data_IF_268577758340
#
_entry.id   IF_268577758340
#
_cell.length_a   1.000
_cell.length_b   1.000
_cell.length_c   1.000
_cell.angle_alpha   90.00
_cell.angle_beta   90.00
_cell.angle_gamma   90.00
#
_symmetry.space_group_name_H-M   'P 1'
#
loop_
_entity.id
_entity.type
_entity.pdbx_description
1 polymer ?
#
# COMPACT_ATOMS: atom_id res chain seq x y z
N UNK A 1 14.16 -8.12 -8.48
CA UNK A 1 12.84 -7.33 -8.91
C UNK A 1 11.66 -7.92 -6.82
N UNK A 2 11.76 -7.17 -6.30
CA UNK A 2 11.51 -7.66 -5.23
C UNK A 2 10.30 -6.00 -4.28
N UNK A 3 9.72 -6.04 -4.48
CA UNK A 3 8.48 -5.41 -4.43
C UNK A 3 8.53 -5.98 -2.63
N UNK A 4 8.19 -4.94 -1.43
CA UNK A 4 7.67 -5.14 -0.12
C UNK A 4 6.33 -5.02 0.39
N UNK A 5 5.71 -6.15 0.34
CA UNK A 5 4.28 -5.74 0.57
C UNK A 5 4.50 -6.77 1.81
N UNK A 6 4.02 -6.53 3.40
CA UNK A 6 4.17 -7.24 4.41
C UNK A 6 3.34 -7.06 5.39
N UNK A 7 2.51 -8.32 6.18
CA UNK A 7 1.90 -9.01 7.23
C UNK A 7 2.50 -9.31 8.25
N UNK A 8 3.69 -9.75 8.50
CA UNK A 8 3.73 -10.74 9.72
C UNK A 8 5.20 -10.34 10.34
N UNK A 9 5.09 -9.72 10.82
CA UNK A 9 6.27 -8.30 11.81
C UNK A 9 8.01 -8.99 11.40
N UNK A 10 8.36 -9.80 10.41
CA UNK A 10 9.94 -9.95 10.49
C UNK A 10 10.19 -9.82 8.57
N UNK A 11 10.99 -8.52 8.83
CA UNK A 11 11.71 -7.83 7.35
C UNK A 11 13.47 -8.66 7.18
N UNK A 12 13.20 -9.66 7.00
CA UNK A 12 14.52 -10.43 6.53
C UNK A 12 14.96 -10.68 5.08
N UNK A 13 15.97 -10.41 4.44
CA UNK A 13 16.33 -10.57 2.91
C UNK A 13 15.66 -11.56 2.59
N UNK A 14 14.94 -11.86 1.30
CA UNK A 14 14.11 -12.92 0.53
C UNK A 14 13.01 -13.04 1.56
N UNK A 15 12.07 -12.27 2.17
CA UNK A 15 10.87 -12.62 2.36
C UNK A 15 9.73 -11.48 2.53
N UNK A 16 9.72 -11.13 1.04
CA UNK A 16 9.01 -10.69 -0.01
C UNK A 16 8.25 -10.64 -0.98
N UNK A 17 6.86 -10.06 -1.31
CA UNK A 17 6.19 -10.86 -2.32
C UNK A 17 6.83 -9.98 -3.74
N UNK A 18 7.26 -10.98 -4.54
CA UNK A 18 7.75 -10.41 -5.77
C UNK A 18 6.68 -10.76 -6.71
N UNK A 19 6.43 -9.80 -8.03
CA UNK A 19 5.90 -10.20 -9.19
C UNK A 19 6.48 -9.22 -9.95
N UNK A 20 6.53 -10.03 -11.39
CA UNK A 20 7.01 -9.13 -12.68
C UNK A 20 7.07 -8.30 -13.37
N UNK A 21 7.95 -7.45 -13.21
CA UNK A 21 7.72 -6.61 -14.06
C UNK A 21 7.98 -5.30 -12.88
N UNK A 22 7.64 -3.81 -13.46
CA UNK A 22 7.51 -2.48 -12.28
C UNK A 22 5.94 -2.35 -12.13
N UNK A 23 5.43 -2.55 -12.70
CA UNK A 23 3.34 -2.81 -12.36
C UNK A 23 2.72 -3.89 -12.22
N UNK A 24 1.93 -3.67 -11.05
CA UNK A 24 1.38 -4.78 -10.33
C UNK A 24 0.43 -3.91 -9.34
N UNK A 25 -1.03 -4.77 -9.00
CA UNK A 25 -1.97 -4.89 -7.83
C UNK A 25 -2.06 -5.29 -6.95
N UNK A 26 -2.30 -5.24 -5.81
CA UNK A 26 -2.42 -6.18 -4.84
C UNK A 26 -3.79 -5.87 -3.89
N UNK A 27 -4.96 -6.68 -3.65
CA UNK A 27 -6.19 -6.54 -3.02
C UNK A 27 -5.51 -6.78 -1.64
N UNK A 28 -6.08 -6.19 -0.50
CA UNK A 28 -5.69 -6.89 0.74
C UNK A 28 -7.37 -6.06 1.65
N UNK A 29 -8.04 -7.42 1.77
CA UNK A 29 -9.27 -7.42 2.63
C UNK A 29 -9.21 -7.63 3.77
N UNK A 30 -9.08 -6.08 4.94
CA UNK A 30 -9.30 -5.64 6.54
C UNK A 30 -9.91 -6.77 6.75
N UNK A 31 -9.67 -6.97 8.41
CA UNK A 31 -10.71 -7.86 9.08
C UNK A 31 -11.82 -7.05 9.73
N UNK A 32 -12.14 -5.78 9.40
CA UNK A 32 -13.55 -5.32 9.61
C UNK A 32 -12.89 -3.87 8.93
N UNK A 33 -14.62 -3.22 8.42
CA UNK A 33 -14.75 -2.20 8.08
C UNK A 33 -13.86 -1.14 8.83
N UNK A 34 -12.98 -0.21 8.09
CA UNK A 34 -11.87 1.22 9.02
C UNK A 34 -12.33 2.26 8.09
N UNK A 35 -12.23 3.48 8.60
CA UNK A 35 -11.44 4.46 8.29
C UNK A 35 -9.94 4.99 8.12
N UNK A 36 -9.23 4.42 6.74
CA UNK A 36 -7.79 4.61 6.53
C UNK A 36 -7.52 5.87 6.95
N UNK A 37 -6.45 5.95 8.01
CA UNK A 37 -5.67 7.11 7.76
C UNK A 37 -4.17 7.53 7.25
N UNK A 38 -3.41 6.58 7.14
CA UNK A 38 -1.96 6.16 6.80
C UNK A 38 -1.70 5.16 6.23
N UNK A 39 -0.91 4.58 5.35
CA UNK A 39 -0.55 3.55 4.70
C UNK A 39 1.21 3.12 5.22
N UNK A 40 2.00 2.47 5.36
CA UNK A 40 3.62 2.40 5.84
C UNK A 40 3.86 1.10 4.92
N UNK A 41 4.90 1.99 3.91
CA UNK A 41 5.58 0.83 3.18
C UNK A 41 6.92 0.73 3.89
N UNK A 42 7.53 -0.31 4.03
CA UNK A 42 8.46 -0.78 4.36
C UNK A 42 9.34 -0.92 2.98
N UNK A 43 10.47 -1.04 3.19
CA UNK A 43 11.75 -2.02 2.00
C UNK A 43 12.84 -2.13 3.25
N UNK A 44 14.10 -3.27 2.75
CA UNK A 44 15.23 -3.50 3.70
C UNK A 44 16.26 -2.17 2.80
N UNK A 45 16.83 -1.58 3.81
CA UNK A 45 18.06 -1.08 3.83
C UNK A 45 19.18 -1.49 2.56
N UNK A 46 19.89 -0.37 1.82
CA UNK A 46 20.91 -0.91 0.95
C UNK A 46 21.94 -1.97 1.65
N UNK A 47 22.44 -1.69 2.98
CA UNK A 47 23.60 -2.27 3.62
C UNK A 47 23.35 -3.48 4.01
N UNK A 48 22.36 -3.76 3.75
CA UNK A 48 21.40 -5.08 4.02
C UNK A 48 21.26 -6.20 3.13
N UNK A 49 21.22 -5.48 1.63
CA UNK A 49 21.26 -6.32 0.27
C UNK A 49 22.17 -7.32 0.20
N UNK A 50 21.84 -8.68 0.05
CA UNK A 50 23.05 -9.41 -0.64
C UNK A 50 23.34 -9.10 -2.13
N UNK A 51 22.78 -7.93 -2.80
CA UNK A 51 22.97 -7.36 -4.24
C UNK A 51 23.48 -6.30 -4.28
N UNK A 52 23.73 -5.84 -3.21
CA UNK A 52 24.23 -3.75 -3.26
C UNK A 52 23.43 -3.14 -3.68
N UNK A 53 22.04 -3.56 -3.84
CA UNK A 53 20.83 -2.86 -4.71
C UNK A 53 19.41 -3.04 -4.06
N UNK A 54 19.07 -2.19 -4.18
CA UNK A 54 17.41 -1.79 -3.75
C UNK A 54 16.78 -0.97 -4.92
N UNK A 55 17.28 -1.38 -5.98
CA UNK A 55 16.25 -0.86 -7.54
C UNK A 55 15.32 -1.59 -7.26
N UNK A 56 15.07 -2.87 -6.75
CA UNK A 56 13.88 -3.13 -6.51
C UNK A 56 12.69 -3.37 -5.84
N UNK A 57 12.67 -1.71 -5.19
CA UNK A 57 11.86 -1.21 -4.29
C UNK A 57 11.04 -1.33 -5.02
N UNK A 58 9.72 0.05 -4.05
CA UNK A 58 8.63 0.57 -4.80
C UNK A 58 9.08 1.90 -5.22
N UNK A 59 8.91 2.65 -6.01
CA UNK A 59 8.72 4.03 -6.38
C UNK A 59 7.36 4.84 -6.62
N UNK A 60 6.82 4.78 -7.11
CA UNK A 60 5.41 5.32 -7.67
C UNK A 60 4.41 4.36 -7.21
N UNK A 61 3.48 4.55 -6.18
CA UNK A 61 2.35 3.77 -5.88
C UNK A 61 0.73 4.67 -5.31
N UNK A 62 -0.21 3.92 -6.02
CA UNK A 62 -1.55 4.56 -5.03
C UNK A 62 -2.39 3.68 -4.61
N UNK A 63 -2.79 4.28 -3.83
CA UNK A 63 -3.77 3.82 -2.85
C UNK A 63 -5.60 3.72 -2.97
N UNK A 64 -5.89 2.89 -3.38
CA UNK A 64 -7.60 2.79 -3.20
C UNK A 64 -8.59 1.96 -2.30
N UNK A 65 -9.08 2.54 -1.87
CA UNK A 65 -10.06 1.75 -1.56
C UNK A 65 -10.90 1.20 -2.09
N UNK A 66 -11.89 -0.38 -1.95
CA UNK A 66 -12.52 -1.20 -2.22
C UNK A 66 -13.67 -1.10 -1.59
N UNK A 67 -14.96 -0.71 -2.38
CA UNK A 67 -16.08 -1.52 -1.17
C UNK A 67 -16.74 -3.11 -1.99
N UNK A 68 -17.14 -3.64 -0.87
CA UNK A 68 -17.63 -5.06 -0.85
C UNK A 68 -19.15 -5.41 -1.81
N UNK A 69 -19.78 -4.02 -2.06
CA UNK A 69 -20.67 -3.99 -2.92
C UNK A 69 -20.66 -3.65 -4.19
N UNK A 70 -19.27 -2.88 -5.27
CA UNK A 70 -19.04 -2.70 -6.25
C UNK A 70 -17.68 -2.53 -6.67
N UNK A 71 -17.60 -2.24 -7.76
CA UNK A 71 -15.97 -2.40 -8.58
C UNK A 71 -15.71 -1.25 -8.08
N UNK A 72 -16.06 0.09 -7.77
CA UNK A 72 -15.80 1.01 -7.55
C UNK A 72 -14.85 1.39 -6.22
N UNK A 73 -13.65 1.85 -7.09
CA UNK A 73 -12.64 2.42 -6.49
C UNK A 73 -12.30 3.75 -6.00
N UNK A 74 -12.16 4.10 -5.20
CA UNK A 74 -12.22 5.63 -4.50
C UNK A 74 -10.46 5.48 -4.09
N UNK A 75 -9.93 6.85 -4.86
CA UNK A 75 -8.27 6.90 -5.20
C UNK A 75 -8.36 7.80 -3.60
N UNK A 76 -7.47 6.99 -2.72
CA UNK A 76 -7.43 7.53 -1.30
C UNK A 76 -5.82 8.32 -0.86
N UNK A 77 -4.69 7.83 -2.41
CA UNK A 77 -3.82 9.11 -2.89
C UNK A 77 -2.53 8.28 -3.93
N UNK A 78 -1.87 9.02 -3.76
CA UNK A 78 -0.82 8.64 -4.93
C UNK A 78 0.68 9.42 -4.09
N UNK A 79 1.53 8.50 -4.34
CA UNK A 79 2.57 8.68 -3.38
C UNK A 79 3.84 8.15 -4.04
N UNK A 80 5.24 8.45 -3.88
CA UNK A 80 6.32 8.14 -3.80
C UNK A 80 7.34 7.52 -2.81
N UNK A 81 7.83 6.04 -2.55
CA UNK A 81 8.61 5.73 -1.77
C UNK A 81 10.14 6.18 -1.93
N UNK A 82 10.60 6.76 -0.98
CA UNK A 82 12.13 7.45 -1.44
C UNK A 82 13.12 6.36 -0.64
N UNK A 83 14.09 5.59 -1.46
CA UNK A 83 14.77 4.39 -0.98
C UNK A 83 16.06 5.00 -0.40
N UNK A 84 16.55 6.32 -0.24
CA UNK A 84 17.38 7.12 0.39
C UNK A 84 17.26 7.69 1.75
N UNK A 85 15.44 7.82 1.54
CA UNK A 85 15.19 8.33 2.61
C UNK A 85 15.60 7.41 4.08
N UNK A 86 14.58 6.84 4.26
CA UNK A 86 14.00 5.65 5.75
C UNK A 86 13.69 4.36 5.18
N UNK A 87 14.09 3.31 5.60
CA UNK A 87 13.76 1.92 5.19
C UNK A 87 12.08 1.83 5.58
N UNK A 88 11.21 2.60 6.18
CA UNK A 88 10.25 2.29 6.88
C UNK A 88 9.21 3.97 6.61
N UNK A 89 8.55 3.95 5.62
CA UNK A 89 7.62 5.01 5.12
C UNK A 89 6.36 5.07 5.76
N UNK A 90 5.66 6.23 6.15
CA UNK A 90 4.32 6.37 6.44
C UNK A 90 3.74 7.40 5.76
N UNK A 91 2.22 7.40 5.07
CA UNK A 91 2.25 8.14 3.92
C UNK A 91 0.46 8.48 4.71
N UNK A 92 0.19 9.57 4.92
CA UNK A 92 -1.21 10.14 5.34
C UNK A 92 -1.81 9.89 4.31
N UNK A 93 -3.23 9.39 3.97
CA UNK A 93 -4.29 8.85 3.44
C UNK A 93 -5.25 10.18 3.42
N UNK A 94 -5.86 10.73 1.77
CA UNK A 94 -6.74 11.45 2.09
C UNK A 94 -8.08 10.66 2.42
N UNK A 95 -8.80 11.33 3.57
CA UNK A 95 -9.89 10.97 3.82
C UNK A 95 -10.95 12.09 3.26
N UNK A 96 -11.28 11.43 2.09
CA UNK A 96 -12.58 11.96 1.62
C UNK A 96 -13.48 11.29 2.46
N UNK A 97 -14.96 11.68 3.11
CA UNK A 97 -15.78 11.33 3.34
C UNK A 97 -17.14 10.93 2.07
N UNK A 98 -16.83 9.29 2.21
CA UNK A 98 -17.32 8.57 1.32
C UNK A 98 -19.12 9.36 1.38
N UNK A 99 -19.27 9.31 0.65
CA UNK A 99 -20.73 10.11 0.42
C UNK A 99 -21.78 9.57 0.95
N UNK A 100 -22.28 9.41 2.45
CA UNK A 100 -23.11 8.48 2.60
C UNK A 100 -24.25 8.72 1.87
N UNK A 101 -24.68 7.52 1.36
CA UNK A 101 -25.98 7.25 0.65
C UNK A 101 -26.76 7.84 1.24
N UNK A 102 -27.80 8.95 1.44
CA UNK A 102 -28.76 9.57 1.86
C UNK A 102 -29.46 8.27 1.98
N UNK A 103 -29.69 7.72 3.13
CA UNK A 103 -31.06 6.44 3.11
C UNK A 103 -32.62 6.95 2.48
N UNK A 104 -32.87 6.97 1.63
CA UNK A 104 -34.08 6.68 1.06
C UNK A 104 -35.26 6.05 2.21
N UNK A 105 -35.55 7.02 3.14
CA UNK A 105 -36.62 6.76 3.96
C UNK A 105 -37.91 7.15 3.34
N UNK A 106 -38.67 6.22 3.05
CA UNK A 106 -39.73 6.12 2.94
C UNK A 106 -40.56 6.84 2.33
N UNK A 107 -41.56 6.59 1.21
CA UNK A 107 -43.29 6.21 1.16
C UNK A 107 -43.18 5.46 0.19
#
# INVERSE_FOLDING_TARGET
TNLVFYFQPDVTPGQCWAFRGSQGQVVIRLPAPIQPTAVTVQHIYKDVSPSGSVSSAPRDFTVSGVQEEGDEETLLGAFTYDVEKEAIQTFPLKVEEARVGKGRAER
#
